data_IF_976593473656
#
_entry.id   IF_976593473656
#
_cell.length_a   1.000
_cell.length_b   1.000
_cell.length_c   1.000
_cell.angle_alpha   90.00
_cell.angle_beta   90.00
_cell.angle_gamma   90.00
#
_symmetry.space_group_name_H-M   'P 1'
#
loop_
_entity.id
_entity.type
_entity.pdbx_description
1 polymer ?
#
# COMPACT_ATOMS: atom_id res chain seq x y z
N UNK A 1 20.66 -36.75 21.04
CA UNK A 1 19.27 -35.28 20.90
C UNK A 1 19.60 -33.89 20.63
N UNK A 2 19.34 -33.50 19.17
CA UNK A 2 19.82 -32.13 19.19
C UNK A 2 18.61 -31.50 20.14
N UNK A 3 19.22 -30.57 21.19
CA UNK A 3 18.19 -29.29 21.63
C UNK A 3 16.84 -29.02 20.63
N UNK A 4 15.51 -28.93 21.61
CA UNK A 4 14.70 -27.85 20.60
C UNK A 4 15.45 -26.97 19.83
N UNK A 5 15.75 -26.43 20.48
CA UNK A 5 16.64 -24.92 20.14
C UNK A 5 17.40 -25.07 18.77
N UNK A 6 18.27 -25.91 18.64
CA UNK A 6 19.04 -26.35 17.45
C UNK A 6 17.81 -26.85 16.30
N UNK A 7 17.22 -27.54 16.53
CA UNK A 7 16.08 -28.06 15.47
C UNK A 7 15.12 -26.85 15.16
N UNK A 8 14.80 -25.74 15.68
CA UNK A 8 14.19 -24.41 15.58
C UNK A 8 14.90 -23.87 14.94
N UNK A 9 16.71 -23.62 15.38
CA UNK A 9 17.36 -22.86 14.12
C UNK A 9 17.68 -23.35 13.00
N UNK A 10 17.66 -24.43 13.09
CA UNK A 10 17.64 -25.33 11.59
C UNK A 10 16.28 -24.82 11.09
N UNK A 11 15.72 -25.18 11.11
CA UNK A 11 14.19 -25.07 10.57
C UNK A 11 14.31 -23.82 10.02
N UNK A 12 14.43 -22.51 10.83
CA UNK A 12 14.26 -21.07 10.41
C UNK A 12 15.65 -20.69 9.00
N UNK A 13 17.02 -21.88 9.24
CA UNK A 13 17.01 -21.45 8.37
C UNK A 13 17.33 -22.24 6.69
N UNK A 14 16.41 -23.41 7.29
CA UNK A 14 16.17 -23.66 6.02
C UNK A 14 14.82 -23.00 5.36
N UNK A 15 13.48 -22.26 5.87
CA UNK A 15 12.76 -21.79 5.62
C UNK A 15 13.57 -20.16 5.04
N UNK A 16 14.73 -19.52 5.63
CA UNK A 16 14.92 -18.82 5.18
C UNK A 16 15.48 -18.89 3.38
N UNK A 17 16.54 -19.85 3.59
CA UNK A 17 17.20 -20.37 2.49
C UNK A 17 16.12 -20.82 0.81
N UNK A 18 14.67 -21.36 1.26
CA UNK A 18 13.49 -21.52 0.47
C UNK A 18 12.78 -20.06 0.12
N UNK A 19 12.61 -19.15 0.88
CA UNK A 19 12.25 -18.48 0.35
C UNK A 19 13.40 -17.32 -0.24
N UNK A 20 14.52 -17.34 0.15
CA UNK A 20 15.55 -16.92 -0.89
C UNK A 20 16.10 -17.10 -1.73
N UNK A 21 15.29 -18.32 -2.53
CA UNK A 21 15.67 -18.27 -3.91
C UNK A 21 14.66 -17.36 -4.68
N UNK A 22 13.79 -16.68 -3.87
CA UNK A 22 12.74 -16.16 -4.62
C UNK A 22 12.91 -14.68 -4.38
N UNK A 23 13.79 -14.47 -3.68
CA UNK A 23 14.49 -12.77 -3.15
C UNK A 23 15.42 -12.25 -3.95
N UNK A 24 15.12 -11.39 -4.09
CA UNK A 24 16.09 -10.45 -5.10
C UNK A 24 16.46 -9.11 -4.43
N UNK A 25 18.01 -8.79 -4.75
CA UNK A 25 18.32 -6.96 -3.83
C UNK A 25 17.82 -6.33 -5.22
N UNK A 26 17.44 -5.46 -4.88
CA UNK A 26 17.10 -3.95 -6.17
C UNK A 26 18.34 -3.39 -5.77
N UNK A 27 18.73 -2.75 -6.47
CA UNK A 27 19.91 -2.21 -6.46
C UNK A 27 19.06 -0.33 -6.39
N UNK A 28 19.88 0.50 -5.30
CA UNK A 28 19.92 1.95 -5.12
C UNK A 28 21.04 2.63 -5.45
N UNK A 29 20.81 4.22 -5.46
CA UNK A 29 21.95 5.04 -6.25
C UNK A 29 23.26 5.27 -4.91
N UNK A 30 22.95 5.18 -3.77
CA UNK A 30 23.82 4.68 -2.37
C UNK A 30 23.68 3.69 -2.85
N UNK A 31 25.17 3.07 -2.83
CA UNK A 31 25.72 1.63 -2.50
C UNK A 31 25.02 0.63 -2.05
N UNK A 32 23.95 0.85 -1.68
CA UNK A 32 22.75 0.21 -0.86
C UNK A 32 21.64 -0.75 -1.90
N UNK A 33 21.22 -1.25 -0.88
CA UNK A 33 20.28 -1.77 -1.87
C UNK A 33 18.92 -2.36 -1.06
N UNK A 34 17.46 -2.45 -1.46
CA UNK A 34 16.79 -2.65 -0.80
C UNK A 34 16.42 -4.08 -1.48
N UNK A 35 14.96 -4.59 -1.44
CA UNK A 35 14.82 -6.47 -1.71
C UNK A 35 13.27 -6.32 -2.35
N UNK A 36 13.47 -7.13 -2.76
CA UNK A 36 11.97 -7.49 -3.71
C UNK A 36 11.84 -9.12 -3.93
N UNK A 37 10.60 -9.50 -4.68
CA UNK A 37 10.02 -11.16 -4.70
C UNK A 37 10.12 -11.15 -5.98
N UNK A 38 10.46 -12.37 -6.45
CA UNK A 38 9.97 -12.96 -7.57
C UNK A 38 8.96 -13.64 -7.39
N UNK A 39 7.87 -12.80 -7.91
CA UNK A 39 6.74 -13.08 -7.64
C UNK A 39 5.74 -13.89 -8.67
N UNK A 40 6.44 -13.57 -9.66
CA UNK A 40 5.25 -14.57 -11.17
C UNK A 40 6.93 -14.96 -12.11
N UNK A 41 7.35 -15.28 -12.67
CA UNK A 41 8.36 -16.11 -13.62
C UNK A 41 8.18 -14.37 -14.36
N UNK A 42 9.62 -13.68 -14.61
CA UNK A 42 10.02 -11.95 -14.94
C UNK A 42 9.60 -11.06 -14.53
N UNK A 43 8.89 -11.32 -13.69
CA UNK A 43 7.84 -10.54 -12.44
C UNK A 43 8.74 -10.39 -11.53
N UNK A 44 8.83 -8.91 -10.91
CA UNK A 44 9.47 -8.74 -9.74
C UNK A 44 8.33 -7.84 -8.50
N UNK A 45 8.39 -7.91 -7.09
CA UNK A 45 7.51 -6.96 -6.91
C UNK A 45 8.68 -5.99 -5.75
N UNK A 46 8.38 -5.42 -5.16
CA UNK A 46 8.93 -4.67 -4.27
C UNK A 46 8.30 -3.35 -3.71
N UNK A 47 9.13 -2.81 -2.62
CA UNK A 47 8.57 -1.54 -2.29
C UNK A 47 8.52 -0.64 -3.15
N UNK A 48 7.13 0.34 -3.08
CA UNK A 48 7.52 2.05 -4.04
C UNK A 48 8.28 2.64 -3.26
N UNK A 49 8.83 2.89 -2.29
CA UNK A 49 9.05 3.96 -1.44
C UNK A 49 10.74 3.58 -2.04
N UNK A 50 10.96 2.69 -2.11
CA UNK A 50 12.70 1.59 -2.12
C UNK A 50 13.09 1.90 -3.42
N UNK A 51 12.28 2.45 -4.32
CA UNK A 51 12.86 3.07 -5.86
C UNK A 51 13.27 3.83 -5.89
N UNK A 52 14.25 4.93 -5.77
CA UNK A 52 15.01 6.06 -6.40
C UNK A 52 14.60 6.51 -7.76
N UNK A 53 14.44 5.38 -8.51
CA UNK A 53 14.68 5.76 -10.30
C UNK A 53 14.08 4.78 -10.77
N UNK A 54 13.56 5.41 -12.10
CA UNK A 54 12.35 4.43 -12.81
C UNK A 54 13.46 3.72 -13.72
N UNK A 55 14.29 4.49 -14.37
CA UNK A 55 15.21 3.57 -15.39
C UNK A 55 16.44 2.99 -14.71
N UNK A 56 17.11 2.27 -15.41
CA UNK A 56 18.54 1.63 -15.04
C UNK A 56 18.40 0.99 -13.73
N UNK A 57 16.91 0.63 -13.53
CA UNK A 57 17.03 -0.85 -12.34
C UNK A 57 18.14 -1.47 -12.36
N UNK A 58 18.51 -2.07 -11.81
CA UNK A 58 19.42 -3.44 -11.72
C UNK A 58 18.92 -4.24 -10.61
N UNK A 59 18.87 -5.53 -10.68
CA UNK A 59 18.46 -6.60 -10.11
C UNK A 59 19.63 -7.92 -9.73
N UNK A 60 19.97 -8.09 -8.27
CA UNK A 60 20.80 -9.37 -7.83
C UNK A 60 19.83 -10.58 -8.29
N UNK A 61 19.98 -11.43 -8.70
CA UNK A 61 19.08 -12.54 -8.76
C UNK A 61 19.71 -13.36 -7.48
N UNK A 62 18.82 -14.35 -7.19
CA UNK A 62 19.40 -15.56 -6.62
C UNK A 62 20.42 -16.08 -6.77
N UNK A 63 20.77 -16.62 -8.04
CA UNK A 63 21.90 -17.02 -8.43
C UNK A 63 22.97 -16.20 -8.52
N UNK A 64 22.97 -15.15 -7.74
CA UNK A 64 24.41 -14.11 -7.86
C UNK A 64 24.35 -12.95 -8.87
N UNK A 65 23.93 -13.55 -9.85
CA UNK A 65 23.83 -12.62 -11.48
C UNK A 65 23.08 -11.22 -11.14
N UNK A 66 23.24 -10.39 -12.27
CA UNK A 66 23.22 -9.18 -12.00
C UNK A 66 22.26 -9.17 -13.38
N UNK A 67 21.18 -8.75 -13.31
CA UNK A 67 20.08 -8.59 -14.47
C UNK A 67 19.60 -6.66 -14.18
N UNK A 68 19.07 -6.48 -15.69
CA UNK A 68 18.62 -5.43 -15.82
C UNK A 68 17.06 -5.83 -15.62
N UNK A 69 16.41 -4.48 -15.02
CA UNK A 69 14.95 -4.63 -14.72
C UNK A 69 14.29 -3.01 -15.14
N UNK A 70 13.14 -3.14 -15.69
CA UNK A 70 11.96 -2.16 -15.95
C UNK A 70 10.88 -2.13 -15.35
N UNK A 71 11.11 -0.84 -15.23
CA UNK A 71 10.03 -0.44 -14.15
C UNK A 71 8.07 -0.68 -14.71
N UNK A 72 7.46 -1.35 -14.77
CA UNK A 72 6.26 -1.40 -15.09
C UNK A 72 5.39 -0.66 -14.81
N UNK A 73 5.06 -0.53 -13.26
CA UNK A 73 4.78 0.98 -12.98
C UNK A 73 4.84 0.75 -11.35
N UNK A 74 4.53 1.96 -10.44
CA UNK A 74 4.38 1.95 -8.94
C UNK A 74 2.96 2.67 -8.19
N UNK A 75 2.96 1.95 -7.51
CA UNK A 75 1.46 2.90 -6.44
C UNK A 75 1.73 2.93 -4.96
N UNK A 76 2.10 4.22 -4.89
CA UNK A 76 2.96 5.07 -3.66
C UNK A 76 1.88 4.94 -2.99
N UNK A 77 0.36 4.48 -2.88
CA UNK A 77 -0.55 4.39 -1.77
C UNK A 77 -0.43 2.83 -1.05
N UNK A 78 -0.29 2.10 -1.95
CA UNK A 78 -0.15 0.46 -1.17
C UNK A 78 1.68 0.57 -1.15
N UNK A 79 2.62 0.76 -1.61
CA UNK A 79 3.49 1.15 -1.26
C UNK A 79 4.02 -0.21 -2.40
N UNK A 80 3.18 -0.53 -3.43
CA UNK A 80 4.29 -1.33 -4.27
C UNK A 80 4.79 -1.04 -5.83
N UNK A 81 5.60 -1.66 -6.34
CA UNK A 81 6.03 -1.66 -7.51
C UNK A 81 6.47 -2.13 -8.14
N UNK A 82 5.92 -2.82 -9.12
CA UNK A 82 6.20 -4.11 -10.69
C UNK A 82 7.59 -3.83 -11.20
N UNK A 83 8.45 -4.60 -11.32
CA UNK A 83 9.38 -4.61 -12.14
C UNK A 83 9.06 -5.48 -13.65
N UNK A 84 9.33 -5.56 -14.46
CA UNK A 84 9.79 -6.48 -15.58
C UNK A 84 11.39 -6.72 -15.70
N UNK A 85 11.31 -8.01 -15.21
CA UNK A 85 13.27 -8.83 -15.52
C UNK A 85 13.36 -10.63 -15.91
N UNK A 86 13.58 -10.48 -17.22
CA UNK A 86 13.26 -11.31 -18.14
C UNK A 86 14.14 -13.04 -17.53
N UNK A 87 15.02 -12.33 -17.15
CA UNK A 87 15.71 -13.31 -16.31
C UNK A 87 16.05 -13.70 -14.62
N UNK A 88 14.70 -12.94 -13.67
CA UNK A 88 14.26 -13.54 -12.81
C UNK A 88 12.78 -14.84 -13.25
N UNK A 89 13.54 -15.91 -13.92
CA UNK A 89 12.71 -16.78 -14.13
C UNK A 89 12.57 -17.56 -13.09
N UNK A 90 12.13 -17.97 -11.92
CA UNK A 90 12.17 -18.25 -10.74
C UNK A 90 10.91 -19.30 -10.80
N UNK A 91 10.60 -20.90 -10.36
CA UNK A 91 9.12 -21.19 -9.82
C UNK A 91 8.56 -19.91 -9.06
N UNK A 92 6.97 -20.14 -9.45
CA UNK A 92 6.15 -19.33 -8.44
C UNK A 92 6.78 -19.25 -7.49
N UNK A 93 6.30 -18.62 -6.31
CA UNK A 93 6.51 -19.17 -4.73
C UNK A 93 4.96 -19.93 -4.79
N UNK A 94 5.24 -20.39 -3.37
CA UNK A 94 3.63 -20.78 -2.63
C UNK A 94 3.69 -19.60 -1.44
N UNK A 95 2.51 -19.28 -1.80
CA UNK A 95 1.94 -18.05 -1.23
C UNK A 95 1.16 -18.68 0.10
N UNK A 96 0.89 -18.10 1.06
CA UNK A 96 0.18 -17.99 1.95
C UNK A 96 -1.25 -17.43 2.14
N UNK A 97 -2.09 -17.76 2.80
CA UNK A 97 -3.67 -17.20 3.17
C UNK A 97 -3.21 -16.19 4.82
N UNK A 98 -3.04 -15.16 3.70
CA UNK A 98 -2.41 -13.94 5.12
C UNK A 98 -3.80 -13.98 5.82
N UNK A 99 -4.97 -14.43 6.03
CA UNK A 99 -5.75 -14.13 7.45
C UNK A 99 -5.69 -15.39 8.17
N UNK A 100 -4.78 -16.12 7.91
CA UNK A 100 -4.73 -17.67 9.00
C UNK A 100 -3.54 -16.82 9.99
N UNK A 101 -2.88 -15.55 9.58
CA UNK A 101 -2.20 -15.05 10.99
C UNK A 101 -2.58 -14.53 12.14
N UNK A 102 -1.74 -14.86 12.69
CA UNK A 102 -3.12 -14.06 14.36
C UNK A 102 -1.75 -13.71 15.40
N UNK A 103 -1.79 -12.91 15.54
CA UNK A 103 -0.81 -11.52 17.46
C UNK A 103 0.04 -13.09 18.04
N UNK A 104 0.78 -13.27 18.18
CA UNK A 104 1.87 -14.23 18.58
C UNK A 104 2.82 -14.87 17.68
N UNK A 105 2.13 -15.34 16.30
CA UNK A 105 2.61 -16.27 15.22
C UNK A 105 3.96 -15.65 14.88
N UNK A 106 5.14 -16.71 14.48
CA UNK A 106 6.78 -16.39 14.11
C UNK A 106 6.62 -16.12 12.92
N UNK A 107 7.21 -15.13 12.24
CA UNK A 107 7.35 -15.01 10.96
C UNK A 107 9.18 -15.03 10.66
N UNK A 108 9.57 -14.55 9.22
CA UNK A 108 10.52 -14.11 9.06
C UNK A 108 10.33 -13.31 7.77
N UNK A 109 11.39 -12.03 7.79
CA UNK A 109 11.27 -11.01 6.78
C UNK A 109 12.38 -11.63 5.88
N UNK A 110 12.73 -11.79 4.30
CA UNK A 110 13.77 -12.39 4.06
C UNK A 110 13.94 -12.01 2.92
N UNK A 111 15.20 -11.22 2.69
CA UNK A 111 15.14 -10.29 1.67
C UNK A 111 16.79 -10.34 0.96
N UNK A 112 17.47 -10.20 0.20
CA UNK A 112 18.57 -10.45 -0.02
C UNK A 112 19.44 -9.07 -0.53
N UNK A 113 20.96 -9.15 0.04
CA UNK A 113 21.68 -8.38 -0.29
C UNK A 113 22.45 -8.44 -1.85
N UNK A 114 23.31 -6.90 -2.19
CA UNK A 114 24.18 -7.59 -3.48
C UNK A 114 25.36 -8.24 -3.17
N UNK A 115 26.15 -8.19 -1.97
CA UNK A 115 26.93 -8.52 -1.81
C UNK A 115 26.76 -10.21 -1.13
N UNK A 116 25.79 -10.48 -0.06
CA UNK A 116 26.09 -11.30 0.84
C UNK A 116 24.81 -12.35 0.65
N UNK A 117 24.07 -12.41 -0.41
CA UNK A 117 22.87 -13.56 -0.63
C UNK A 117 22.12 -13.10 0.31
N UNK A 118 20.96 -14.17 0.65
CA UNK A 118 19.78 -14.15 1.23
C UNK A 118 19.80 -13.10 2.83
N UNK A 119 19.27 -12.51 2.86
CA UNK A 119 19.22 -11.87 4.11
C UNK A 119 17.66 -12.35 5.54
N UNK A 120 17.72 -12.78 6.52
CA UNK A 120 16.70 -12.79 7.20
C UNK A 120 16.52 -11.78 8.44
N UNK A 121 15.25 -11.19 8.53
CA UNK A 121 15.47 -10.69 10.45
C UNK A 121 13.86 -11.62 10.93
N UNK A 122 13.99 -12.38 12.39
CA UNK A 122 12.43 -12.86 12.58
C UNK A 122 11.87 -12.01 12.65
N UNK A 123 10.82 -11.83 13.27
CA UNK A 123 9.44 -11.00 13.15
C UNK A 123 8.64 -11.67 14.27
N UNK A 124 7.55 -11.29 14.15
CA UNK A 124 6.54 -11.58 15.21
C UNK A 124 5.30 -10.79 15.10
N UNK A 125 4.62 -11.84 14.51
CA UNK A 125 3.22 -10.80 14.34
C UNK A 125 2.22 -10.26 15.35
N UNK A 126 2.75 -8.75 15.45
CA UNK A 126 2.36 -8.09 17.00
C UNK A 126 0.61 -7.68 16.74
N UNK A 127 -0.09 -7.47 15.64
CA UNK A 127 -1.47 -7.00 15.63
C UNK A 127 -1.92 -7.59 14.18
N UNK A 128 -3.16 -7.89 13.87
CA UNK A 128 -4.18 -8.11 13.10
C UNK A 128 -5.37 -8.16 13.69
N UNK A 129 -5.97 -6.95 12.57
CA UNK A 129 -6.92 -6.72 12.37
C UNK A 129 -7.70 -7.03 10.96
N UNK A 130 -9.00 -7.07 10.39
CA UNK A 130 -9.82 -7.41 9.59
C UNK A 130 -9.65 -6.56 8.31
N UNK A 131 -9.87 -5.14 8.83
CA UNK A 131 -9.75 -4.08 8.06
C UNK A 131 -9.21 -3.04 8.84
N UNK A 132 -8.45 -2.20 7.87
CA UNK A 132 -7.60 -0.81 8.46
C UNK A 132 -7.54 -0.35 7.65
N UNK A 133 -8.05 1.25 7.52
CA UNK A 133 -7.68 2.48 6.89
C UNK A 133 -6.40 3.48 7.49
N UNK A 134 -5.46 3.28 6.25
CA UNK A 134 -4.13 3.98 6.29
C UNK A 134 -4.26 5.22 6.18
N UNK A 135 -3.00 5.99 6.04
CA UNK A 135 -2.84 7.69 5.63
C UNK A 135 -3.10 6.88 4.24
N UNK A 136 -3.52 8.12 3.44
CA UNK A 136 -3.75 8.24 2.12
C UNK A 136 -5.14 6.94 1.41
N UNK A 137 -5.62 6.82 2.05
CA UNK A 137 -7.02 5.98 2.00
C UNK A 137 -7.20 5.01 1.27
N UNK A 138 -5.51 4.27 1.97
CA UNK A 138 -5.07 2.68 1.39
C UNK A 138 -6.26 1.86 3.02
N UNK A 139 -6.75 1.00 2.33
CA UNK A 139 -7.32 0.15 3.25
C UNK A 139 -6.79 -1.42 2.95
N UNK A 140 -6.44 -1.66 4.15
CA UNK A 140 -5.40 -3.29 4.14
C UNK A 140 -6.65 -4.04 4.80
N UNK A 141 -6.78 -5.15 3.84
CA UNK A 141 -7.52 -6.49 4.58
C UNK A 141 -6.75 -7.69 4.16
N UNK A 142 -6.45 -8.13 5.40
CA UNK A 142 -6.20 -8.07 6.80
C UNK A 142 -5.18 -7.00 6.53
N UNK A 143 -5.14 -6.38 8.08
CA UNK A 143 -4.17 -5.48 8.49
C UNK A 143 -3.21 -6.46 9.16
N UNK A 144 -2.07 -7.02 9.14
CA UNK A 144 -1.02 -7.29 9.67
C UNK A 144 0.33 -6.56 9.28
N UNK A 145 0.32 -6.65 10.95
CA UNK A 145 1.90 -5.41 11.21
C UNK A 145 2.73 -6.54 12.49
N UNK A 146 3.38 -6.02 11.83
CA UNK A 146 5.38 -7.07 12.26
C UNK A 146 5.81 -6.31 13.68
N UNK A 147 6.49 -6.91 14.43
CA UNK A 147 7.14 -6.05 15.45
C UNK A 147 8.56 -6.53 14.75
N UNK A 148 9.27 -5.82 13.94
CA UNK A 148 10.39 -6.09 13.74
C UNK A 148 10.96 -4.71 13.20
N UNK A 149 12.32 -4.40 13.58
CA UNK A 149 13.11 -3.11 13.22
C UNK A 149 13.60 -3.11 11.98
N UNK A 150 12.32 -3.26 10.72
CA UNK A 150 13.18 -3.33 9.05
C UNK A 150 14.28 -2.42 8.85
N UNK A 151 15.61 -3.74 8.35
CA UNK A 151 16.42 -2.91 8.15
C UNK A 151 16.45 -2.31 6.53
N UNK A 152 17.06 -1.79 6.23
CA UNK A 152 16.75 -0.78 4.23
C UNK A 152 16.99 -2.14 3.62
N UNK A 153 17.60 -3.07 3.90
CA UNK A 153 17.71 -3.46 2.93
C UNK A 153 17.25 -4.82 2.74
N UNK A 154 16.12 -5.03 3.83
CA UNK A 154 14.72 -5.84 3.76
C UNK A 154 13.56 -5.44 3.48
N UNK A 155 13.69 -4.28 2.98
CA UNK A 155 12.52 -3.45 2.66
C UNK A 155 11.95 -4.35 1.31
N UNK A 156 10.51 -4.32 1.39
CA UNK A 156 10.22 -5.09 -0.04
C UNK A 156 10.50 -6.88 -0.30
N UNK A 157 11.39 -6.94 0.91
CA UNK A 157 11.60 -8.16 1.10
C UNK A 157 9.99 -9.64 1.94
N UNK A 158 10.14 -10.62 1.22
CA UNK A 158 8.90 -11.28 1.31
C UNK A 158 8.49 -11.65 2.95
N UNK A 159 7.37 -11.67 3.44
CA UNK A 159 7.25 -11.92 5.08
C UNK A 159 6.90 -13.39 4.54
N UNK A 160 7.11 -14.36 5.38
CA UNK A 160 7.24 -16.14 5.39
C UNK A 160 6.82 -16.43 6.66
N UNK A 161 5.45 -17.16 6.49
CA UNK A 161 5.18 -17.64 7.68
C UNK A 161 6.03 -18.80 7.98
N UNK A 162 5.54 -19.88 9.04
CA UNK A 162 6.24 -20.75 9.94
C UNK A 162 6.36 -21.96 9.15
N UNK A 163 5.31 -22.34 7.76
CA UNK A 163 5.79 -23.53 6.88
C UNK A 163 6.35 -23.30 5.59
N UNK A 164 7.09 -21.62 5.30
CA UNK A 164 8.15 -21.54 4.88
C UNK A 164 6.98 -20.92 3.19
N UNK A 165 5.49 -20.45 3.39
CA UNK A 165 5.08 -19.43 2.30
C UNK A 165 4.96 -17.88 2.37
N UNK A 166 5.10 -17.45 1.27
CA UNK A 166 5.18 -16.23 1.10
C UNK A 166 3.55 -15.71 1.62
N UNK A 167 3.70 -14.71 2.57
CA UNK A 167 2.32 -14.38 3.41
C UNK A 167 1.78 -12.94 2.76
N UNK A 168 3.22 -12.32 2.34
CA UNK A 168 3.16 -10.74 1.67
C UNK A 168 4.41 -10.52 1.31
N UNK A 169 4.42 -8.85 1.07
CA UNK A 169 5.80 -8.19 1.48
C UNK A 169 6.09 -7.55 2.15
N UNK A 170 6.79 -6.65 3.07
CA UNK A 170 7.86 -6.13 4.15
C UNK A 170 7.93 -4.82 3.90
N UNK A 171 7.23 -4.03 4.47
CA UNK A 171 6.94 -2.66 4.19
C UNK A 171 6.70 -1.82 5.63
N UNK A 172 7.92 -1.00 5.64
CA UNK A 172 7.93 0.22 7.21
C UNK A 172 6.90 1.06 6.59
N UNK A 173 6.44 2.00 5.58
CA UNK A 173 6.06 3.08 5.46
C UNK A 173 4.65 3.41 6.05
N UNK A 174 4.39 2.50 6.66
CA UNK A 174 2.59 2.54 7.31
C UNK A 174 2.89 1.79 8.46
N UNK A 175 3.62 2.01 9.21
CA UNK A 175 3.90 1.47 10.79
C UNK A 175 5.41 2.51 11.22
N UNK A 176 4.73 2.77 12.00
CA UNK A 176 5.61 4.12 12.85
C UNK A 176 6.45 3.61 13.40
N UNK A 177 6.35 2.02 14.26
CA UNK A 177 7.21 1.26 15.13
C UNK A 177 6.81 -0.14 14.07
N UNK A 178 7.92 -0.48 13.95
CA UNK A 178 8.09 -1.90 13.14
C UNK A 178 7.21 -1.70 11.68
N UNK A 179 7.37 -3.11 11.28
CA UNK A 179 6.21 -3.28 9.47
C UNK A 179 5.51 -3.87 9.58
N UNK A 180 5.37 -3.50 8.11
CA UNK A 180 3.79 -4.04 7.74
C UNK A 180 3.98 -5.49 6.86
N UNK A 181 2.96 -6.49 7.05
CA UNK A 181 3.14 -7.77 6.26
C UNK A 181 1.89 -6.67 4.65
N UNK A 182 2.46 -6.48 3.66
CA UNK A 182 1.55 -6.39 2.80
C UNK A 182 0.78 -7.35 2.09
N UNK A 183 -0.03 -7.82 1.94
CA UNK A 183 -0.99 -8.93 1.71
C UNK A 183 -0.76 -9.28 0.59
N UNK A 184 -1.01 -11.11 0.54
CA UNK A 184 -1.04 -11.26 -1.06
C UNK A 184 -1.52 -11.28 -2.09
N UNK A 185 -3.10 -10.94 -1.22
CA UNK A 185 -4.23 -10.22 -2.38
C UNK A 185 -4.16 -8.91 -2.43
N UNK A 186 -3.45 -8.28 -1.79
CA UNK A 186 -3.56 -6.80 -1.75
C UNK A 186 -2.41 -6.82 -3.01
N UNK A 187 -0.89 -7.24 -2.82
CA UNK A 187 -0.22 -7.14 -3.95
C UNK A 187 -0.63 -8.06 -4.81
N UNK A 188 -1.44 -9.00 -5.16
CA UNK A 188 -1.77 -9.21 -6.56
C UNK A 188 -2.69 -8.20 -7.64
N UNK A 189 -3.32 -7.75 -6.74
CA UNK A 189 -4.26 -6.80 -7.01
C UNK A 189 -3.80 -5.43 -8.04
N UNK A 190 -2.45 -5.21 -7.39
CA UNK A 190 -1.77 -4.18 -7.55
C UNK A 190 -0.90 -4.46 -8.83
N UNK A 191 0.22 -5.39 -8.92
CA UNK A 191 0.66 -5.86 -9.86
C UNK A 191 -0.04 -6.41 -11.24
N UNK A 192 -1.39 -6.84 -10.78
CA UNK A 192 -2.37 -6.89 -12.03
C UNK A 192 -2.85 -6.23 -12.48
N UNK A 193 -2.77 -5.05 -11.98
CA UNK A 193 -3.64 -3.42 -12.32
C UNK A 193 -2.36 -3.01 -12.72
N UNK A 194 -1.32 -3.07 -12.53
CA UNK A 194 -0.21 -2.54 -13.16
C UNK A 194 0.48 -3.07 -14.66
N UNK A 195 0.38 -4.24 -14.35
CA UNK A 195 0.88 -4.85 -15.52
C UNK A 195 -0.55 -4.71 -16.43
N UNK A 196 -1.54 -4.69 -16.66
CA UNK A 196 -2.42 -4.15 -17.44
C UNK A 196 -2.51 -3.19 -17.98
N UNK A 197 -2.05 -1.51 -17.37
CA UNK A 197 -2.45 -0.17 -17.16
C UNK A 197 -1.11 0.48 -17.12
N UNK A 198 0.03 0.28 -16.63
CA UNK A 198 1.14 0.61 -16.24
C UNK A 198 0.79 1.37 -14.72
N UNK A 199 -0.45 1.88 -14.49
CA UNK A 199 -0.37 2.52 -13.20
C UNK A 199 -1.96 1.91 -12.79
N UNK A 200 -2.23 2.49 -11.60
CA UNK A 200 -3.01 2.32 -10.76
C UNK A 200 -4.44 3.74 -10.74
N UNK A 201 -5.38 3.31 -11.44
CA UNK A 201 -6.51 4.26 -11.93
C UNK A 201 -6.92 5.28 -10.46
N UNK A 202 -6.74 6.37 -10.50
CA UNK A 202 -7.58 7.05 -8.83
C UNK A 202 -8.59 8.12 -9.50
N UNK A 203 -9.76 7.80 -8.56
CA UNK A 203 -10.79 9.07 -8.87
C UNK A 203 -10.07 10.27 -8.16
N UNK A 204 -10.67 11.34 -8.65
CA UNK A 204 -10.63 12.48 -8.29
C UNK A 204 -11.46 13.35 -8.34
N UNK A 205 -11.96 14.43 -7.05
CA UNK A 205 -12.73 15.51 -7.49
C UNK A 205 -12.81 16.84 -7.55
N UNK A 206 -10.96 17.28 -7.65
CA UNK A 206 -10.92 18.62 -7.71
C UNK A 206 -11.38 19.54 -6.68
N UNK A 207 -10.45 18.83 -5.22
CA UNK A 207 -11.21 19.86 -4.53
C UNK A 207 -9.65 19.75 -3.46
N UNK A 208 -9.31 20.83 -2.88
CA UNK A 208 -8.36 21.10 -1.37
C UNK A 208 -9.36 21.06 -0.42
N UNK A 209 -9.02 19.87 0.83
CA UNK A 209 -10.52 20.26 2.08
C UNK A 209 -9.35 19.93 2.79
N UNK A 210 -9.84 20.52 4.10
CA UNK A 210 -9.45 20.26 5.52
C UNK A 210 -10.37 20.91 6.41
N UNK A 211 -9.91 18.92 7.37
CA UNK A 211 -10.70 18.96 8.59
C UNK A 211 -10.89 20.16 9.47
N UNK A 212 -12.53 20.21 9.61
CA UNK A 212 -12.93 21.54 10.47
C UNK A 212 -13.70 20.70 11.63
N UNK A 213 -13.67 21.66 12.65
CA UNK A 213 -14.88 21.00 13.99
C UNK A 213 -16.37 21.98 13.68
N UNK A 214 -17.49 21.16 13.44
CA UNK A 214 -18.65 21.41 13.27
C UNK A 214 -19.56 21.95 14.69
N UNK A 215 -19.55 23.73 14.77
CA UNK A 215 -20.09 24.25 15.81
C UNK A 215 -21.91 23.28 16.21
N UNK A 216 -22.36 23.78 17.59
CA UNK A 216 -23.09 22.87 17.93
C UNK A 216 -24.60 23.23 17.14
N UNK A 217 -24.52 24.44 17.02
CA UNK A 217 -25.83 24.66 16.59
C UNK A 217 -26.17 24.52 14.98
N UNK A 218 -24.81 23.64 14.45
CA UNK A 218 -24.83 23.63 12.70
C UNK A 218 -25.50 22.22 12.73
N UNK A 219 -24.91 21.31 13.84
CA UNK A 219 -25.04 19.83 14.28
C UNK A 219 -26.43 19.73 14.26
N UNK A 220 -26.43 20.32 15.34
CA UNK A 220 -28.28 20.14 15.39
C UNK A 220 -29.49 20.44 14.35
N UNK A 221 -29.11 21.93 13.36
CA UNK A 221 -29.80 21.73 12.27
C UNK A 221 -29.74 20.92 11.49
N UNK A 222 -28.59 20.16 11.49
CA UNK A 222 -28.53 18.85 10.30
C UNK A 222 -28.96 17.28 11.31
N UNK A 223 -29.12 17.55 12.48
CA UNK A 223 -29.60 16.18 13.04
C UNK A 223 -28.65 15.32 13.13
N UNK A 224 -26.87 15.94 13.56
CA UNK A 224 -25.54 15.30 12.73
C UNK A 224 -25.31 14.88 14.43
N UNK A 225 -24.65 13.91 14.58
CA UNK A 225 -23.74 13.58 15.71
C UNK A 225 -22.51 13.35 15.86
N UNK A 226 -21.71 13.60 14.30
CA UNK A 226 -20.48 13.53 14.02
C UNK A 226 -19.57 15.32 14.65
N UNK A 227 -19.02 15.33 14.82
CA UNK A 227 -18.28 16.72 15.45
C UNK A 227 -17.48 17.60 14.30
N UNK A 228 -16.89 16.50 13.41
CA UNK A 228 -16.16 17.44 12.33
C UNK A 228 -17.05 17.24 10.81
N UNK A 229 -16.54 17.92 10.12
CA UNK A 229 -16.68 17.94 8.57
C UNK A 229 -15.37 18.68 8.04
N UNK A 230 -15.40 18.03 6.56
CA UNK A 230 -14.00 18.80 5.60
C UNK A 230 -14.87 20.64 4.93
N UNK A 231 -14.04 21.37 5.24
CA UNK A 231 -13.78 22.74 4.51
C UNK A 231 -13.07 22.44 3.19
N UNK A 232 -13.62 23.28 2.03
CA UNK A 232 -13.26 23.18 0.92
C UNK A 232 -12.31 24.16 0.68
N UNK A 233 -10.98 24.42 0.77
CA UNK A 233 -9.79 25.40 0.64
C UNK A 233 -9.47 25.80 -0.80
N UNK A 234 -9.52 24.91 -1.63
CA UNK A 234 -8.89 24.97 -3.16
C UNK A 234 -10.44 24.27 -3.96
N UNK A 235 -10.90 25.05 -5.32
CA UNK A 235 -11.73 23.94 -6.44
C UNK A 235 -10.82 24.02 -7.44
N UNK A 236 -10.03 22.93 -8.24
CA UNK A 236 -9.79 23.15 -9.24
C UNK A 236 -10.58 23.37 -10.48
N UNK A 237 -10.05 24.69 -11.25
CA UNK A 237 -10.93 24.82 -12.06
C UNK A 237 -11.12 24.14 -13.28
N UNK A 238 -12.39 23.75 -14.03
CA UNK A 238 -12.60 22.92 -15.00
C UNK A 238 -12.59 21.72 -14.15
N UNK A 239 -12.04 21.14 -12.97
CA UNK A 239 -12.38 20.23 -12.12
C UNK A 239 -13.75 19.13 -11.95
N UNK A 240 -14.09 18.11 -11.42
CA UNK A 240 -15.31 17.66 -11.51
C UNK A 240 -16.04 18.32 -10.34
N UNK A 241 -15.39 18.57 -9.25
CA UNK A 241 -16.47 19.55 -8.62
C UNK A 241 -16.33 21.20 -8.81
N UNK A 242 -15.66 21.40 -9.35
CA UNK A 242 -16.15 22.58 -9.91
C UNK A 242 -17.54 22.82 -10.56
N UNK A 243 -17.32 21.82 -11.76
CA UNK A 243 -18.08 21.55 -12.80
C UNK A 243 -19.47 21.19 -11.83
N UNK A 244 -19.47 20.59 -10.92
CA UNK A 244 -20.97 20.38 -9.96
C UNK A 244 -20.83 21.78 -9.06
N UNK A 245 -20.29 22.90 -9.36
CA UNK A 245 -20.69 23.81 -8.47
C UNK A 245 -20.35 24.12 -7.11
N UNK A 246 -19.69 23.30 -6.64
CA UNK A 246 -18.71 23.68 -5.27
C UNK A 246 -17.76 24.53 -5.52
N UNK A 247 -17.77 25.51 -4.68
CA UNK A 247 -16.76 26.62 -4.49
C UNK A 247 -16.29 26.79 -3.02
N UNK A 248 -15.11 27.53 -2.77
CA UNK A 248 -14.54 27.66 -1.58
C UNK A 248 -15.20 28.41 -0.38
N UNK A 249 -14.92 27.40 0.80
CA UNK A 249 -15.81 27.89 2.13
C UNK A 249 -16.59 26.93 2.24
N UNK A 250 -17.08 26.01 0.62
CA UNK A 250 -17.91 25.19 1.23
C UNK A 250 -17.65 23.86 2.33
N UNK A 251 -18.49 23.32 2.85
CA UNK A 251 -17.67 22.34 4.13
C UNK A 251 -19.07 21.26 3.28
N UNK A 252 -17.97 19.82 3.39
CA UNK A 252 -17.89 18.94 2.85
C UNK A 252 -18.87 18.06 4.10
N UNK A 253 -20.43 17.66 4.60
CA UNK A 253 -20.81 17.09 5.45
C UNK A 253 -20.53 15.45 5.10
N UNK A 254 -21.74 14.55 4.01
CA UNK A 254 -21.49 13.86 3.60
C UNK A 254 -21.15 13.60 1.89
N UNK A 255 -20.53 12.23 1.67
CA UNK A 255 -20.40 11.69 0.40
C UNK A 255 -20.75 10.17 0.52
N UNK A 256 -21.29 10.27 -1.10
CA UNK A 256 -22.66 8.82 -0.81
C UNK A 256 -23.36 8.66 0.10
N UNK A 257 -23.96 9.40 0.77
CA UNK A 257 -24.59 9.30 1.97
C UNK A 257 -23.76 9.03 3.56
N UNK A 258 -23.15 8.43 3.16
CA UNK A 258 -21.50 8.59 4.06
C UNK A 258 -21.22 10.01 4.77
N UNK A 259 -20.91 10.19 6.34
CA UNK A 259 -20.90 11.11 6.73
C UNK A 259 -19.07 11.09 6.67
N UNK A 260 -18.66 12.36 6.27
CA UNK A 260 -17.41 13.12 5.67
C UNK A 260 -16.73 13.70 7.07
N UNK A 261 -15.60 12.67 8.10
CA UNK A 261 -15.55 12.90 9.74
C UNK A 261 -14.13 13.50 9.08
N UNK A 262 -13.19 12.71 8.12
CA UNK A 262 -11.99 12.17 8.49
C UNK A 262 -12.03 12.47 6.63
N UNK A 263 -10.71 13.36 6.10
CA UNK A 263 -10.33 13.08 4.97
C UNK A 263 -10.01 11.82 4.15
N UNK A 264 -10.01 10.62 5.15
CA UNK A 264 -9.61 9.55 4.50
C UNK A 264 -11.06 8.77 4.25
N UNK A 265 -12.37 9.21 4.82
CA UNK A 265 -13.52 8.97 4.18
C UNK A 265 -13.85 9.36 2.73
N UNK A 266 -13.23 10.33 2.32
CA UNK A 266 -13.31 10.96 0.74
C UNK A 266 -12.50 9.71 0.21
N UNK A 267 -11.39 10.09 0.17
CA UNK A 267 -10.60 8.96 -0.36
C UNK A 267 -11.10 7.19 -0.75
N UNK A 268 -11.94 6.89 0.35
CA UNK A 268 -12.87 5.73 -0.05
C UNK A 268 -13.44 5.27 -1.17
N UNK A 269 -13.76 6.77 -1.49
CA UNK A 269 -14.73 7.02 -2.54
C UNK A 269 -14.05 7.07 -3.88
N UNK A 270 -12.34 7.62 -4.01
CA UNK A 270 -11.51 8.03 -4.90
C UNK A 270 -10.94 6.65 -5.52
N UNK A 271 -11.34 5.54 -5.40
CA UNK A 271 -11.00 4.24 -6.18
C UNK A 271 -10.99 4.28 -7.48
N UNK A 272 -10.32 3.52 -8.35
CA UNK A 272 -10.43 3.41 -10.12
C UNK A 272 -11.75 3.29 -9.67
N UNK A 273 -12.52 2.01 -9.27
CA UNK A 273 -13.99 1.57 -9.85
C UNK A 273 -15.02 2.57 -9.67
N UNK A 274 -14.83 3.69 -8.98
CA UNK A 274 -15.75 4.83 -9.08
C UNK A 274 -15.47 5.90 -9.74
N UNK A 275 -14.36 5.84 -10.92
CA UNK A 275 -13.71 7.08 -11.64
C UNK A 275 -15.43 6.57 -13.03
N UNK A 276 -15.88 7.80 -13.25
CA UNK A 276 -17.02 7.68 -13.97
C UNK A 276 -18.53 7.96 -13.56
N UNK A 277 -18.24 7.77 -12.23
CA UNK A 277 -20.10 7.71 -11.33
C UNK A 277 -20.12 8.63 -10.76
N UNK A 278 -21.62 9.44 -10.93
CA UNK A 278 -21.82 10.42 -10.19
C UNK A 278 -22.10 10.11 -8.55
N UNK A 279 -21.37 10.99 -7.55
CA UNK A 279 -21.31 10.27 -6.51
C UNK A 279 -22.31 11.58 -5.92
N UNK A 280 -23.32 11.43 -4.62
CA UNK A 280 -23.93 12.53 -4.23
C UNK A 280 -23.60 13.06 -2.95
N UNK A 281 -23.18 14.26 -2.71
CA UNK A 281 -22.64 14.99 -1.58
C UNK A 281 -23.23 16.18 -1.21
N UNK A 282 -23.34 16.40 0.55
CA UNK A 282 -24.12 17.02 0.70
C UNK A 282 -23.34 18.05 1.19
N UNK A 283 -22.88 19.38 0.70
CA UNK A 283 -22.26 20.75 1.10
C UNK A 283 -23.05 21.72 2.68
N UNK A 284 -22.30 22.34 3.13
CA UNK A 284 -23.46 23.40 3.62
C UNK A 284 -22.71 24.84 2.70
N UNK A 285 -23.20 25.75 2.65
CA UNK A 285 -22.80 27.24 1.97
C UNK A 285 -23.79 28.21 2.67
N UNK A 286 -22.65 29.06 3.32
CA UNK A 286 -23.41 30.16 4.37
C UNK A 286 -24.27 29.20 5.51
N UNK A 287 -24.44 28.35 6.04
CA UNK A 287 -25.19 27.85 6.94
C UNK A 287 -26.12 26.83 5.99
N UNK A 288 -26.69 27.07 4.93
CA UNK A 288 -27.83 26.60 3.92
C UNK A 288 -27.41 24.83 3.78
N UNK A 289 -27.68 23.85 4.11
CA UNK A 289 -27.70 22.63 3.21
C UNK A 289 -27.65 22.79 1.50
N UNK A 290 -26.89 21.73 0.60
CA UNK A 290 -27.03 21.91 -0.37
C UNK A 290 -26.25 20.30 -1.01
N UNK A 291 -27.48 19.96 -1.85
CA UNK A 291 -27.13 18.62 -2.55
C UNK A 291 -26.40 18.61 -3.59
N UNK A 292 -25.32 18.63 -4.03
CA UNK A 292 -24.64 18.33 -5.01
C UNK A 292 -24.02 16.82 -6.15
N UNK A 293 -24.55 16.91 -7.05
CA UNK A 293 -23.60 15.13 -7.80
C UNK A 293 -22.49 15.84 -8.60
N UNK A 294 -21.61 15.08 -7.73
CA UNK A 294 -20.10 15.11 -8.53
C UNK A 294 -19.70 13.87 -9.58
N UNK A 295 -19.23 14.02 -10.39
CA UNK A 295 -19.07 12.91 -11.13
C UNK A 295 -17.47 12.81 -10.87
N UNK A 296 -17.05 11.63 -10.33
CA UNK A 296 -15.74 11.14 -10.37
C UNK A 296 -14.84 11.20 -11.74
N UNK A 297 -13.51 12.12 -11.87
CA UNK A 297 -12.90 11.83 -13.05
C UNK A 297 -11.75 11.20 -12.61
N UNK A 298 -10.86 10.48 -13.38
CA UNK A 298 -9.73 9.98 -13.41
C UNK A 298 -8.34 11.52 -12.82
N UNK A 299 -7.83 11.02 -11.91
CA UNK A 299 -6.70 11.98 -11.45
C UNK A 299 -5.96 12.04 -12.40
N UNK A 300 -5.52 13.60 -13.26
CA UNK A 300 -4.57 13.45 -14.41
C UNK A 300 -3.37 13.23 -13.81
N UNK A 301 -2.07 13.02 -14.22
CA UNK A 301 -1.18 12.58 -14.20
C UNK A 301 -0.23 13.64 -13.86
N UNK A 302 0.65 13.75 -13.15
CA UNK A 302 1.61 14.88 -12.89
C UNK A 302 1.34 15.69 -11.66
N UNK A 303 0.13 15.40 -10.61
CA UNK A 303 0.22 16.10 -9.61
C UNK A 303 0.23 15.35 -8.07
N UNK A 304 1.05 15.36 -7.46
CA UNK A 304 1.52 14.42 -6.37
C UNK A 304 0.78 15.44 -5.55
#
# INVERSE_FOLDING_TARGET
MSSEWATLSKELAETTAKAGAHAVAVHTESRGSSSGVIWRPGIVVTAEHALQRDEDIQLTLPDGSVASAKLVGRDASTDVAVLKCEEANSAVPSFSDTTTLHPGNVTLVVGRTRASGPIAALAFVSMVADERRLWGGLTLSPYVRLDVALPHTAVGGAVVDSEGRIAGIATPKFAPAGALALPVATVNRVADGLLAQGRIPRGYLGVGLQPIRLPENIRDTLQRREKTAAIVLEVEPGGPAHNAGVVIGDILISLATKPVTRLEDVQVYLHGENIGKSVAALFLRGGAPRDVNITVAERPNGRE
#
